data_IF_863240316843
#
_entry.id   IF_863240316843
#
_cell.length_a   1.000
_cell.length_b   1.000
_cell.length_c   1.000
_cell.angle_alpha   90.00
_cell.angle_beta   90.00
_cell.angle_gamma   90.00
#
_symmetry.space_group_name_H-M   'P 1'
#
loop_
_entity.id
_entity.type
_entity.pdbx_description
1 polymer ?
#
# COMPACT_ATOMS: atom_id res chain seq x y z
N UNK A 1 3.82 2.57 18.94
CA UNK A 1 3.94 1.81 19.90
C UNK A 1 4.58 0.46 19.28
N UNK A 2 3.99 -0.31 20.24
CA UNK A 2 4.58 -2.06 19.33
C UNK A 2 2.81 -2.15 19.16
N UNK A 3 3.36 -3.17 17.77
CA UNK A 3 2.04 -3.33 17.13
C UNK A 3 1.13 -4.57 18.73
N UNK A 4 -0.15 -3.78 18.36
CA UNK A 4 -1.04 -4.75 19.46
C UNK A 4 -0.47 -6.44 19.24
N UNK A 5 -0.55 -6.79 20.14
CA UNK A 5 -0.20 -8.58 19.76
C UNK A 5 -1.90 -9.23 19.66
N UNK A 6 -1.49 -9.48 17.84
CA UNK A 6 -2.30 -10.74 17.46
C UNK A 6 -2.85 -11.41 18.20
N UNK A 7 -4.00 -11.82 18.77
CA UNK A 7 -4.84 -12.55 20.05
C UNK A 7 -3.80 -13.91 18.91
N UNK A 8 -3.38 -14.88 19.61
CA UNK A 8 -2.98 -16.41 19.17
C UNK A 8 -3.99 -16.94 18.58
N UNK A 9 -3.90 -17.60 17.24
CA UNK A 9 -5.01 -18.30 16.82
C UNK A 9 -6.01 -17.31 15.72
N UNK A 10 -5.21 -16.49 15.84
CA UNK A 10 -6.30 -15.40 14.33
C UNK A 10 -5.18 -15.53 13.17
N UNK A 11 -6.16 -16.16 11.95
CA UNK A 11 -5.21 -16.63 11.09
C UNK A 11 -5.55 -15.43 10.07
N UNK A 12 -4.53 -14.93 8.84
CA UNK A 12 -4.80 -13.99 8.09
C UNK A 12 -5.13 -12.73 8.23
N UNK A 13 -4.39 -12.37 9.46
CA UNK A 13 -4.13 -11.10 9.85
C UNK A 13 -2.11 -11.06 10.04
N UNK A 14 -1.64 -9.99 9.46
CA UNK A 14 -0.41 -10.05 9.20
C UNK A 14 0.05 -8.89 10.68
N UNK A 15 -0.78 -7.98 10.75
CA UNK A 15 -0.31 -6.65 11.98
C UNK A 15 -1.52 -6.13 12.28
N UNK A 16 -2.15 -6.12 13.68
CA UNK A 16 -2.44 -4.67 14.05
C UNK A 16 -2.43 -3.73 14.61
N UNK A 17 -2.49 -2.33 14.58
CA UNK A 17 -2.12 -1.46 14.69
C UNK A 17 -3.24 -0.51 15.65
N UNK A 18 -3.27 0.48 16.32
CA UNK A 18 -3.62 1.56 17.15
C UNK A 18 -2.82 3.05 16.29
N UNK A 19 -3.97 3.79 15.92
CA UNK A 19 -3.40 5.04 15.15
C UNK A 19 -4.06 5.91 15.89
N UNK A 20 -3.20 7.68 15.78
CA UNK A 20 -2.18 7.71 15.38
C UNK A 20 -1.01 7.51 16.23
N UNK A 21 0.35 7.03 15.39
CA UNK A 21 1.29 6.84 15.72
C UNK A 21 2.60 7.30 15.10
N UNK A 22 3.61 7.82 15.47
CA UNK A 22 4.77 8.88 15.20
C UNK A 22 5.13 8.14 14.39
N UNK A 23 5.46 6.72 14.32
CA UNK A 23 6.08 5.70 13.34
C UNK A 23 5.50 5.98 11.61
N UNK A 24 4.35 6.54 12.02
CA UNK A 24 3.40 6.43 10.75
C UNK A 24 3.85 7.51 9.96
N UNK A 25 3.56 8.57 10.44
CA UNK A 25 3.11 10.09 10.30
C UNK A 25 3.86 10.44 9.20
N UNK A 26 5.27 9.99 8.86
CA UNK A 26 5.95 10.61 7.56
C UNK A 26 5.40 9.30 6.24
N UNK A 27 4.84 8.81 6.78
CA UNK A 27 4.22 8.08 5.67
C UNK A 27 3.77 8.49 4.66
N UNK A 28 2.51 9.27 5.17
CA UNK A 28 1.85 10.16 4.34
C UNK A 28 2.71 10.97 3.39
N UNK A 29 3.73 11.81 3.72
CA UNK A 29 4.41 12.72 3.30
C UNK A 29 5.59 12.14 2.55
N UNK A 30 6.12 11.30 2.66
CA UNK A 30 6.97 9.81 2.05
C UNK A 30 6.62 9.99 0.32
N UNK A 31 5.00 9.73 0.13
CA UNK A 31 4.90 9.73 -0.96
C UNK A 31 3.81 10.88 -1.53
N UNK A 32 4.54 10.95 -2.53
CA UNK A 32 4.39 12.11 -3.45
C UNK A 32 3.32 12.02 -4.88
N UNK A 33 2.37 12.44 -4.17
CA UNK A 33 1.15 12.41 -5.22
C UNK A 33 0.19 14.01 -5.31
N UNK A 34 -0.24 14.09 -6.70
CA UNK A 34 -0.91 15.42 -6.10
C UNK A 34 -1.94 15.77 -5.57
N UNK A 35 -1.79 17.61 -4.98
CA UNK A 35 -2.35 17.31 -3.87
C UNK A 35 -4.08 17.12 -3.74
N UNK A 36 -4.38 17.15 -4.62
CA UNK A 36 -5.51 17.13 -5.00
C UNK A 36 -6.41 15.50 -4.90
N UNK A 37 -5.01 14.37 -5.25
CA UNK A 37 -5.77 12.83 -5.07
C UNK A 37 -4.98 12.25 -3.80
N UNK A 38 -4.34 13.14 -3.27
CA UNK A 38 -4.00 12.59 -1.39
C UNK A 38 -5.48 13.33 -0.71
N UNK A 39 -6.29 14.76 -1.07
CA UNK A 39 -7.18 15.29 -0.77
C UNK A 39 -8.58 14.31 -0.69
N UNK A 40 -8.80 14.39 -2.00
CA UNK A 40 -9.76 13.35 -2.15
C UNK A 40 -9.46 11.76 -1.57
N UNK A 41 -8.88 11.44 -1.33
CA UNK A 41 -8.43 10.10 -0.51
C UNK A 41 -8.57 9.85 1.03
N UNK A 42 -8.33 11.14 1.66
CA UNK A 42 -8.34 11.54 2.70
C UNK A 42 -10.25 11.72 3.19
N UNK A 43 -10.54 12.43 2.54
CA UNK A 43 -12.02 13.12 2.46
C UNK A 43 -13.15 11.81 2.43
N UNK A 44 -12.68 10.78 1.29
CA UNK A 44 -13.28 9.84 1.39
C UNK A 44 -13.17 8.53 2.59
N UNK A 45 -12.23 8.37 2.80
CA UNK A 45 -11.75 7.43 3.99
C UNK A 45 -12.95 8.42 5.39
N UNK A 46 -12.91 9.42 5.72
CA UNK A 46 -13.30 10.03 6.80
C UNK A 46 -14.67 10.22 6.63
N UNK A 47 -15.31 10.41 5.01
CA UNK A 47 -16.70 10.19 4.75
C UNK A 47 -17.41 8.83 5.10
N UNK A 48 -16.27 8.19 4.58
CA UNK A 48 -16.70 6.51 5.03
C UNK A 48 -17.48 6.25 6.47
N UNK A 49 -16.06 6.32 7.72
CA UNK A 49 -16.09 6.03 8.93
C UNK A 49 -17.14 6.66 9.10
N UNK A 50 -17.28 8.27 9.00
CA UNK A 50 -18.05 9.34 9.89
C UNK A 50 -19.92 8.87 9.38
N UNK A 51 -19.63 8.59 7.85
CA UNK A 51 -21.00 8.94 7.14
C UNK A 51 -21.81 7.87 6.85
N UNK A 52 -21.20 7.17 6.43
CA UNK A 52 -21.55 5.72 5.76
C UNK A 52 -22.90 4.97 6.83
N UNK A 53 -22.56 4.81 7.90
CA UNK A 53 -23.89 4.44 8.49
C UNK A 53 -25.27 4.98 8.53
N UNK A 54 -25.28 6.20 8.41
CA UNK A 54 -26.29 7.04 8.45
C UNK A 54 -26.45 7.61 6.72
N UNK A 55 -26.35 6.72 5.65
CA UNK A 55 -26.84 6.89 4.19
C UNK A 55 -27.60 5.75 3.74
N UNK A 56 -28.64 5.70 3.25
CA UNK A 56 -29.35 4.84 2.67
C UNK A 56 -28.72 4.18 1.42
N UNK A 57 -28.61 2.63 1.67
CA UNK A 57 -27.62 1.88 1.03
C UNK A 57 -28.35 1.48 -0.48
N UNK A 58 -29.48 1.70 -0.32
CA UNK A 58 -30.65 1.97 -1.91
C UNK A 58 -30.72 3.09 -2.59
N UNK A 59 -30.40 4.21 -1.95
CA UNK A 59 -29.98 5.65 -2.77
C UNK A 59 -28.76 5.62 -2.95
N UNK A 60 -27.84 5.45 -2.38
CA UNK A 60 -26.45 5.41 -2.09
C UNK A 60 -25.37 3.79 -2.23
N UNK A 61 -25.83 3.03 -2.90
CA UNK A 61 -24.56 2.06 -2.17
C UNK A 61 -23.10 2.30 -2.02
N UNK A 62 -22.86 2.88 -0.83
CA UNK A 62 -21.30 2.60 -0.42
C UNK A 62 -20.48 1.49 0.75
N UNK A 63 -20.01 0.81 -0.30
CA UNK A 63 -19.32 -0.08 0.57
C UNK A 63 -17.78 0.16 1.24
N UNK A 64 -17.66 1.45 1.18
CA UNK A 64 -16.36 1.57 2.03
C UNK A 64 -15.22 0.72 1.67
N UNK A 65 -14.80 0.67 0.23
CA UNK A 65 -13.62 0.23 -0.54
C UNK A 65 -13.16 1.50 -1.33
N UNK A 66 -11.65 1.61 -1.02
CA UNK A 66 -10.62 2.12 -1.87
C UNK A 66 -10.09 1.15 -2.36
N UNK A 67 -9.52 0.93 -3.75
CA UNK A 67 -8.34 0.61 -4.83
C UNK A 67 -7.22 1.40 -4.64
N UNK A 68 -6.20 1.18 -4.36
CA UNK A 68 -4.80 1.86 -4.98
C UNK A 68 -4.38 0.94 -5.71
N UNK A 69 -4.33 1.27 -6.79
CA UNK A 69 -3.84 0.60 -8.54
C UNK A 69 -2.50 1.01 -8.85
N UNK A 70 -1.26 0.31 -9.19
CA UNK A 70 -0.48 0.58 -10.11
C UNK A 70 0.86 -0.12 -10.15
N UNK A 71 1.70 0.46 -10.76
CA UNK A 71 2.96 -0.64 -10.79
C UNK A 71 3.53 -0.62 -8.99
N UNK A 72 4.06 -2.11 -8.91
CA UNK A 72 4.90 -2.01 -7.65
C UNK A 72 5.73 -1.01 -7.92
N UNK A 73 6.65 -1.35 -6.44
CA UNK A 73 7.37 0.33 -5.81
C UNK A 73 7.11 1.42 -5.88
N UNK A 74 5.89 1.58 -6.27
CA UNK A 74 4.80 3.42 -5.81
C UNK A 74 4.59 3.50 -4.70
N UNK A 75 4.38 2.39 -3.96
CA UNK A 75 4.18 3.44 -2.18
C UNK A 75 2.93 3.04 -1.88
N UNK A 76 1.91 2.17 -2.75
CA UNK A 76 0.77 2.30 -2.64
C UNK A 76 0.28 1.84 -0.77
N UNK A 77 1.32 0.31 -0.67
CA UNK A 77 0.95 0.21 0.68
C UNK A 77 1.31 1.17 2.25
N UNK A 78 2.78 1.94 1.73
CA UNK A 78 3.09 2.81 2.40
C UNK A 78 2.12 3.99 2.60
N UNK A 79 1.41 4.58 1.35
CA UNK A 79 0.23 5.29 1.23
C UNK A 79 -1.14 5.29 2.31
N UNK A 80 -1.31 4.19 1.88
CA UNK A 80 -2.70 3.44 2.91
C UNK A 80 -2.60 3.25 4.53
N UNK A 81 -1.17 3.00 4.70
CA UNK A 81 -0.36 3.23 6.08
C UNK A 81 -0.78 4.66 6.57
N UNK A 82 -0.32 5.65 5.57
CA UNK A 82 -0.24 7.22 5.67
C UNK A 82 -1.93 7.45 5.92
N UNK A 83 -2.19 7.37 5.03
CA UNK A 83 -3.67 7.82 4.91
C UNK A 83 -4.59 7.15 6.27
N UNK A 84 -4.06 5.98 6.63
CA UNK A 84 -4.91 5.73 7.80
C UNK A 84 -4.14 6.70 9.39
N UNK A 85 -3.15 6.23 9.10
CA UNK A 85 -2.95 7.48 10.75
C UNK A 85 -3.33 9.26 10.42
N UNK A 86 -3.36 9.99 8.58
CA UNK A 86 -3.77 11.15 9.10
C UNK A 86 -5.59 10.85 9.51
N UNK A 87 -6.20 9.99 8.65
CA UNK A 87 -7.88 9.78 9.33
C UNK A 87 -7.56 9.56 10.85
N UNK A 88 -7.02 8.70 11.35
CA UNK A 88 -6.90 8.64 12.73
C UNK A 88 -6.56 10.07 13.67
N UNK A 89 -6.07 11.09 12.81
CA UNK A 89 -5.41 11.99 13.48
C UNK A 89 -7.04 13.42 13.34
N UNK A 90 -7.49 13.15 12.43
CA UNK A 90 -8.38 13.76 11.98
C UNK A 90 -10.40 13.37 12.41
N UNK A 91 -10.20 12.39 13.07
CA UNK A 91 -11.12 11.52 13.90
C UNK A 91 -11.35 12.11 14.86
N UNK A 92 -12.80 12.06 15.37
CA UNK A 92 -13.25 12.63 16.86
C UNK A 92 -12.82 11.78 18.07
N UNK A 93 -11.81 11.94 18.93
CA UNK A 93 -11.48 10.81 19.64
C UNK A 93 -10.03 10.44 19.46
N UNK A 94 -9.69 10.98 17.99
CA UNK A 94 -8.06 10.63 18.12
C UNK A 94 -7.40 9.04 17.80
N UNK A 95 -8.18 7.85 17.63
CA UNK A 95 -8.29 6.64 17.32
C UNK A 95 -8.73 5.75 16.60
N UNK A 96 -7.93 5.27 15.55
CA UNK A 96 -8.63 3.87 14.60
C UNK A 96 -7.29 2.62 15.08
N UNK A 97 -7.87 1.80 14.46
CA UNK A 97 -7.64 0.43 14.28
C UNK A 97 -7.47 0.36 12.69
N UNK A 98 -6.14 -0.20 12.59
CA UNK A 98 -5.81 -0.16 11.27
C UNK A 98 -5.12 -2.18 11.67
N UNK A 99 -5.89 -2.75 10.30
CA UNK A 99 -5.67 -4.26 10.48
C UNK A 99 -5.16 -4.45 8.82
N UNK A 100 -4.07 -4.69 9.31
CA UNK A 100 -2.94 -5.49 7.99
C UNK A 100 -3.59 -6.84 7.68
N UNK A 101 -3.94 -7.32 6.50
CA UNK A 101 -4.61 -8.66 5.93
C UNK A 101 -3.44 -9.21 5.20
N UNK A 102 -2.57 -10.35 5.89
CA UNK A 102 -1.70 -11.10 4.79
C UNK A 102 -2.37 -11.45 3.86
N UNK A 103 -2.11 -11.36 2.41
CA UNK A 103 -2.91 -12.39 1.56
C UNK A 103 -1.94 -13.88 1.15
N UNK A 104 -0.65 -14.04 1.98
CA UNK A 104 -0.05 -15.67 1.58
C UNK A 104 -0.70 -16.20 1.95
N UNK A 105 -1.57 -15.96 3.44
CA UNK A 105 -2.05 -16.81 3.98
C UNK A 105 -2.82 -17.80 3.97
N UNK A 106 -3.58 -17.13 3.00
CA UNK A 106 -4.67 -18.00 1.84
C UNK A 106 -4.78 -18.84 1.09
N UNK A 107 -3.24 -18.83 -0.48
CA UNK A 107 -3.23 -19.72 -0.81
C UNK A 107 -2.88 -20.81 -0.43
N UNK A 108 -3.55 -22.12 -0.60
CA UNK A 108 -3.80 -23.68 0.00
C UNK A 108 -3.50 -24.32 -1.00
N UNK A 109 -2.70 -25.11 -0.97
CA UNK A 109 -2.70 -26.36 -2.02
C UNK A 109 -3.82 -27.90 -1.62
N UNK A 110 -4.53 -27.48 -0.41
CA UNK A 110 -5.62 -28.23 -0.18
C UNK A 110 -6.71 -27.89 -0.64
N UNK A 111 -7.82 -28.34 -0.96
CA UNK A 111 -9.27 -28.11 -1.71
C UNK A 111 -9.71 -27.49 -0.85
N UNK A 112 -10.48 -26.56 -0.45
CA UNK A 112 -11.64 -25.26 0.07
C UNK A 112 -10.70 -25.04 1.15
N UNK A 113 -9.53 -24.70 1.63
CA UNK A 113 -8.94 -24.51 2.97
C UNK A 113 -8.48 -22.91 2.53
N UNK A 114 -8.28 -22.88 0.83
CA UNK A 114 -8.26 -20.83 1.34
C UNK A 114 -9.66 -20.58 1.75
N UNK A 115 -11.18 -20.79 1.00
CA UNK A 115 -12.28 -20.22 1.01
C UNK A 115 -12.56 -20.29 2.40
N UNK A 116 -12.11 -21.55 3.18
CA UNK A 116 -12.49 -21.38 4.51
C UNK A 116 -12.11 -20.24 5.76
N UNK A 117 -10.48 -20.28 5.28
CA UNK A 117 -9.50 -19.45 5.83
C UNK A 117 -10.18 -17.59 5.62
N UNK A 118 -10.70 -17.34 4.36
CA UNK A 118 -11.07 -16.35 3.69
C UNK A 118 -12.49 -16.08 4.69
N UNK A 119 -13.81 -17.13 4.88
CA UNK A 119 -14.30 -17.19 5.41
C UNK A 119 -14.65 -16.95 6.68
N UNK A 120 -13.58 -17.49 7.23
CA UNK A 120 -13.19 -17.46 9.19
C UNK A 120 -12.95 -15.89 9.12
N UNK A 121 -12.37 -15.47 8.72
CA UNK A 121 -11.58 -13.77 8.20
C UNK A 121 -12.70 -13.05 8.33
N UNK A 122 -13.89 -13.34 7.36
CA UNK A 122 -14.79 -12.19 7.54
C UNK A 122 -16.10 -13.01 7.98
N UNK A 123 -16.18 -13.80 8.54
CA UNK A 123 -17.91 -13.87 9.14
C UNK A 123 -17.02 -13.78 10.90
N UNK A 124 -15.24 -14.13 11.07
CA UNK A 124 -15.44 -13.92 12.73
C UNK A 124 -14.43 -12.90 13.11
N UNK A 125 -13.24 -12.83 12.73
CA UNK A 125 -12.50 -12.27 13.16
C UNK A 125 -12.54 -10.70 12.67
N UNK A 126 -12.63 -10.24 11.35
CA UNK A 126 -13.42 -8.99 10.70
C UNK A 126 -14.15 -8.14 12.01
N UNK A 127 -15.62 -9.10 11.99
CA UNK A 127 -16.64 -8.54 13.14
C UNK A 127 -16.38 -8.47 14.88
N UNK A 128 -15.20 -9.81 15.00
CA UNK A 128 -14.99 -9.40 16.44
C UNK A 128 -14.43 -8.27 16.49
N UNK A 129 -13.37 -7.78 15.44
CA UNK A 129 -13.26 -6.41 15.78
C UNK A 129 -13.61 -5.52 15.71
N UNK A 130 -14.87 -5.69 14.87
CA UNK A 130 -15.78 -4.36 14.56
C UNK A 130 -16.13 -4.33 15.09
N UNK A 131 -16.85 -5.05 15.84
CA UNK A 131 -18.21 -4.82 17.31
C UNK A 131 -17.63 -3.81 18.07
N UNK A 132 -16.14 -3.60 18.63
CA UNK A 132 -15.69 -2.81 19.79
C UNK A 132 -15.96 -1.23 19.00
N UNK A 133 -16.50 -1.10 18.51
CA UNK A 133 -17.40 0.17 17.63
C UNK A 133 -16.07 1.29 17.27
N UNK A 134 -14.88 0.61 17.37
CA UNK A 134 -13.74 2.02 16.65
C UNK A 134 -13.98 1.56 15.54
N UNK A 135 -12.96 3.22 14.83
CA UNK A 135 -12.89 3.19 13.30
C UNK A 135 -11.71 2.46 13.20
N UNK A 136 -12.23 1.56 12.33
CA UNK A 136 -11.49 0.53 11.96
C UNK A 136 -11.26 0.50 10.39
N UNK A 137 -9.75 0.82 10.09
CA UNK A 137 -9.20 0.45 8.22
C UNK A 137 -8.75 -0.31 8.53
N UNK A 138 -8.95 -1.66 7.29
CA UNK A 138 -8.43 -2.76 7.18
C UNK A 138 -7.87 -2.99 5.43
N UNK A 139 -6.76 -3.01 5.70
CA UNK A 139 -5.71 -3.11 4.45
C UNK A 139 -5.98 -4.56 3.84
N UNK A 140 -6.25 -4.75 2.50
CA UNK A 140 -5.88 -5.63 1.85
C UNK A 140 -4.86 -5.63 0.91
N UNK A 141 -3.62 -6.23 1.03
CA UNK A 141 -2.60 -5.71 0.49
C UNK A 141 -2.54 -6.63 -0.74
N UNK A 142 -1.78 -6.59 -1.67
CA UNK A 142 -1.95 -7.13 -3.15
C UNK A 142 -3.01 -7.99 -3.41
N UNK A 143 -4.12 -7.57 -3.19
CA UNK A 143 -5.75 -7.64 -3.77
C UNK A 143 -5.71 -9.08 -4.40
N UNK A 144 -4.97 -8.71 -5.74
CA UNK A 144 -4.75 -9.70 -6.72
C UNK A 144 -4.82 -11.23 -6.47
N UNK A 145 -3.85 -11.50 -5.17
CA UNK A 145 -4.33 -12.33 -4.99
C UNK A 145 -4.83 -13.51 -4.03
N UNK A 146 -5.69 -12.47 -3.78
CA UNK A 146 -7.17 -12.84 -2.89
C UNK A 146 -8.18 -13.21 -3.66
N UNK A 147 -8.61 -11.66 -5.47
CA UNK A 147 -9.67 -11.55 -5.60
C UNK A 147 -9.24 -11.89 -7.26
N UNK A 148 -8.80 -13.32 -7.50
CA UNK A 148 -8.53 -13.40 -9.21
C UNK A 148 -9.09 -12.90 -10.08
N UNK A 149 -8.73 -12.42 -11.16
CA UNK A 149 -9.67 -12.53 -12.33
C UNK A 149 -9.95 -13.54 -12.79
N UNK A 150 -11.23 -13.70 -13.42
CA UNK A 150 -11.81 -15.13 -13.40
C UNK A 150 -10.90 -15.35 -14.68
N UNK A 151 -9.86 -14.90 -16.26
CA UNK A 151 -9.17 -15.26 -17.21
C UNK A 151 -7.81 -15.56 -16.36
N UNK A 152 -7.14 -15.36 -14.96
CA UNK A 152 -5.93 -16.20 -14.84
C UNK A 152 -6.53 -17.52 -14.21
N UNK A 153 -7.71 -17.61 -13.11
CA UNK A 153 -8.31 -18.26 -12.42
C UNK A 153 -8.01 -19.50 -13.02
N UNK A 154 -8.67 -19.40 -14.41
CA UNK A 154 -8.93 -20.73 -15.23
C UNK A 154 -7.15 -21.67 -16.00
N UNK A 155 -6.46 -20.30 -15.53
CA UNK A 155 -5.18 -20.89 -15.94
C UNK A 155 -4.31 -21.64 -14.88
N UNK A 156 -5.08 -21.59 -13.73
CA UNK A 156 -4.59 -22.29 -12.24
C UNK A 156 -4.65 -23.96 -12.33
N UNK A 157 -3.98 -24.46 -11.45
CA UNK A 157 -3.82 -25.80 -11.26
C UNK A 157 -5.23 -26.21 -10.52
N UNK A 158 -6.30 -25.72 -9.93
CA UNK A 158 -7.04 -25.28 -9.37
C UNK A 158 -8.50 -24.67 -9.39
N UNK A 159 -8.83 -24.36 -10.68
CA UNK A 159 -9.67 -23.13 -11.13
C UNK A 159 -10.45 -22.53 -9.92
N UNK A 160 -11.53 -24.02 -9.60
CA UNK A 160 -12.59 -23.76 -8.61
C UNK A 160 -12.50 -23.24 -7.70
N UNK A 161 -11.15 -23.67 -7.08
CA UNK A 161 -11.48 -23.16 -5.72
C UNK A 161 -10.72 -21.94 -5.34
N UNK A 162 -10.08 -21.32 -6.46
CA UNK A 162 -9.83 -20.08 -6.73
C UNK A 162 -10.86 -18.87 -7.03
N UNK A 163 -11.72 -19.23 -7.77
CA UNK A 163 -12.87 -18.92 -7.73
C UNK A 163 -13.91 -18.75 -6.17
N UNK A 164 -14.14 -20.05 -5.78
CA UNK A 164 -14.59 -19.85 -4.28
C UNK A 164 -14.33 -19.12 -3.32
N UNK A 165 -12.83 -19.15 -3.39
CA UNK A 165 -11.88 -18.14 -2.78
C UNK A 165 -12.21 -16.34 -2.66
N UNK A 166 -12.57 -15.72 -4.36
CA UNK A 166 -12.60 -14.96 -4.59
C UNK A 166 -13.75 -14.47 -4.55
N UNK A 167 -14.87 -15.05 -4.98
CA UNK A 167 -16.49 -15.21 -4.43
C UNK A 167 -16.54 -15.10 -2.86
N UNK A 168 -16.25 -15.78 -1.56
CA UNK A 168 -15.84 -15.59 -0.30
C UNK A 168 -15.31 -14.24 0.33
N UNK A 169 -14.31 -13.47 -0.69
CA UNK A 169 -13.80 -11.94 -0.36
C UNK A 169 -14.98 -11.11 -0.69
N UNK A 170 -15.51 -11.68 -2.21
CA UNK A 170 -16.39 -9.93 -2.21
C UNK A 170 -17.78 -10.40 -1.38
N UNK A 171 -18.25 -11.68 -0.53
CA UNK A 171 -19.39 -11.70 -0.24
C UNK A 171 -18.73 -11.28 1.28
N UNK A 172 -17.76 -11.40 2.02
CA UNK A 172 -17.27 -11.26 2.87
C UNK A 172 -17.27 -9.65 2.87
N UNK A 173 -16.36 -8.75 1.78
CA UNK A 173 -16.36 -7.48 2.25
C UNK A 173 -17.97 -6.75 1.65
N UNK A 174 -19.20 -7.01 1.54
CA UNK A 174 -19.97 -7.29 1.27
C UNK A 174 -20.85 -6.93 2.59
N UNK A 175 -20.49 -7.98 3.18
CA UNK A 175 -21.23 -8.62 4.70
C UNK A 175 -20.38 -7.27 5.44
N UNK A 176 -19.03 -7.46 5.53
CA UNK A 176 -18.32 -6.63 6.67
C UNK A 176 -19.01 -4.96 6.53
N UNK A 177 -19.32 -4.70 5.21
CA UNK A 177 -19.39 -3.11 4.88
C UNK A 177 -20.95 -3.02 4.75
N UNK A 178 -21.92 -3.89 4.77
CA UNK A 178 -22.84 -3.39 5.39
C UNK A 178 -23.74 -3.57 6.71
N UNK A 179 -22.53 -4.63 7.63
CA UNK A 179 -23.31 -5.06 9.15
C UNK A 179 -22.18 -3.64 9.90
N UNK A 180 -21.17 -3.30 9.38
CA UNK A 180 -20.06 -2.58 10.16
C UNK A 180 -19.67 -1.19 9.34
N UNK A 181 -20.25 -0.48 9.64
CA UNK A 181 -20.19 1.03 9.18
C UNK A 181 -19.06 1.59 8.99
N UNK A 182 -18.49 1.26 10.84
CA UNK A 182 -16.88 1.64 11.15
C UNK A 182 -15.82 1.08 10.59
N UNK A 183 -16.01 0.47 9.83
CA UNK A 183 -15.03 -0.31 8.64
C UNK A 183 -14.95 0.10 7.18
N UNK A 184 -13.70 0.61 7.04
CA UNK A 184 -13.20 0.88 5.58
C UNK A 184 -12.07 0.31 5.15
N UNK A 185 -12.42 -0.52 3.84
CA UNK A 185 -11.51 -1.43 3.65
C UNK A 185 -10.46 -0.38 2.43
N UNK A 186 -9.29 -0.66 2.49
CA UNK A 186 -7.89 -0.14 1.76
C UNK A 186 -7.66 -1.41 1.02
N UNK A 187 -7.83 -1.97 -0.42
CA UNK A 187 -7.08 -2.24 -1.05
C UNK A 187 -6.13 -1.95 -2.11
N UNK A 188 -4.93 -2.55 -2.14
CA UNK A 188 -3.72 -2.17 -3.01
C UNK A 188 -3.71 -3.57 -4.28
N UNK A 189 -3.22 -3.17 -5.54
CA UNK A 189 -2.82 -4.16 -6.48
C UNK A 189 -2.03 -3.45 -6.97
N UNK A 190 -1.03 -4.48 -7.47
CA UNK A 190 -0.03 -4.19 -8.82
C UNK A 190 -0.67 -4.65 -9.85
N UNK A 191 -1.49 -4.79 -10.09
CA UNK A 191 -2.08 -5.49 -11.50
C UNK A 191 -3.35 -5.30 -11.66
N UNK A 192 -4.18 -3.97 -11.89
CA UNK A 192 -5.64 -4.07 -11.56
C UNK A 192 -5.97 -5.08 -12.94
N UNK A 193 -5.53 -5.64 -14.31
CA UNK A 193 -6.39 -6.35 -14.86
C UNK A 193 -6.21 -8.15 -14.27
N UNK A 194 -5.20 -8.42 -13.13
CA UNK A 194 -5.61 -9.34 -12.75
C UNK A 194 -6.68 -9.66 -11.33
N UNK A 195 -7.35 -8.61 -10.66
CA UNK A 195 -8.29 -8.60 -10.26
C UNK A 195 -9.34 -8.89 -10.66
N UNK A 196 -10.53 -9.33 -9.81
CA UNK A 196 -11.72 -9.57 -10.24
C UNK A 196 -13.02 -8.27 -10.77
N UNK A 197 -13.10 -8.24 -11.66
CA UNK A 197 -14.03 -7.25 -12.44
C UNK A 197 -15.60 -6.87 -11.41
N UNK A 198 -15.99 -7.81 -11.12
CA UNK A 198 -16.74 -7.27 -9.36
C UNK A 198 -15.92 -7.03 -8.01
N UNK A 199 -14.97 -7.23 -7.92
CA UNK A 199 -13.96 -6.89 -6.74
C UNK A 199 -14.20 -5.25 -6.81
N UNK A 200 -13.68 -4.75 -8.17
CA UNK A 200 -12.96 -3.71 -8.37
C UNK A 200 -14.63 -2.53 -8.68
N UNK A 201 -15.62 -2.91 -9.51
CA UNK A 201 -16.90 -2.42 -9.21
C UNK A 201 -17.74 -2.10 -7.98
N UNK A 202 -17.18 -2.90 -6.55
CA UNK A 202 -17.29 -2.73 -5.59
C UNK A 202 -16.89 -1.50 -4.33
N UNK A 203 -15.18 -0.68 -5.51
CA UNK A 203 -14.65 0.30 -5.22
C UNK A 203 -15.37 1.65 -5.13
N UNK A 204 -15.63 2.09 -4.03
CA UNK A 204 -16.46 3.50 -4.30
C UNK A 204 -15.15 4.35 -4.66
N UNK A 205 -13.54 4.15 -4.68
CA UNK A 205 -13.34 5.26 -5.09
C UNK A 205 -11.58 4.35 -5.37
N UNK A 206 -11.38 4.13 -6.58
CA UNK A 206 -10.48 3.97 -7.82
C UNK A 206 -9.03 5.04 -7.84
N UNK A 207 -8.37 5.13 -7.33
CA UNK A 207 -7.07 5.67 -7.46
C UNK A 207 -5.69 5.15 -7.64
N UNK A 208 -5.05 5.51 -9.38
CA UNK A 208 -4.52 5.23 -9.62
C UNK A 208 -2.68 5.73 -9.08
N UNK A 209 -1.98 5.32 -8.72
CA UNK A 209 -0.57 5.25 -8.02
C UNK A 209 0.92 5.04 -8.94
N UNK A 210 0.87 5.94 -9.68
CA UNK A 210 2.07 5.96 -11.08
C UNK A 210 3.30 6.13 -10.43
N UNK A 211 4.27 5.64 -11.08
CA UNK A 211 5.13 6.25 -11.17
C UNK A 211 5.47 7.54 -10.73
N UNK A 212 6.97 7.54 -9.76
CA UNK A 212 6.86 9.33 -9.50
C UNK A 212 7.62 9.93 -10.89
N UNK A 213 7.27 11.22 -11.16
CA UNK A 213 7.74 12.26 -12.11
C UNK A 213 9.25 12.90 -11.55
N UNK A 214 9.72 13.74 -12.34
CA UNK A 214 10.90 14.39 -12.29
C UNK A 214 10.98 14.66 -10.85
N UNK A 215 9.77 15.80 -10.38
CA UNK A 215 9.77 16.36 -9.19
C UNK A 215 9.78 15.75 -7.92
N UNK A 216 9.32 14.20 -7.97
CA UNK A 216 8.75 13.79 -6.89
C UNK A 216 9.71 12.70 -6.86
N UNK A 217 10.83 12.37 -7.81
CA UNK A 217 12.00 11.76 -7.74
C UNK A 217 12.80 12.67 -6.70
N UNK A 218 12.88 13.32 -7.70
CA UNK A 218 13.87 14.72 -6.90
C UNK A 218 13.93 14.86 -5.31
N UNK A 219 12.91 15.33 -4.65
CA UNK A 219 12.53 14.84 -3.51
C UNK A 219 13.02 13.85 -2.56
N UNK A 220 12.25 12.33 -3.60
CA UNK A 220 12.58 10.82 -3.06
C UNK A 220 14.53 11.03 -2.76
N UNK A 221 15.32 11.62 -3.43
CA UNK A 221 16.32 11.51 -3.19
C UNK A 221 16.97 12.37 -2.66
N UNK A 222 16.23 13.32 -2.28
CA UNK A 222 16.71 14.64 -1.13
C UNK A 222 16.45 14.12 0.24
N UNK A 223 15.51 13.60 0.64
CA UNK A 223 14.80 12.61 1.88
C UNK A 223 15.80 11.20 1.96
N UNK A 224 16.25 10.74 1.10
CA UNK A 224 16.77 9.41 0.86
C UNK A 224 18.12 9.63 1.66
N UNK A 225 18.90 10.76 0.78
CA UNK A 225 19.89 11.38 1.03
C UNK A 225 20.19 12.14 2.56
N UNK A 226 19.50 12.94 2.93
CA UNK A 226 19.00 13.38 4.01
C UNK A 226 19.25 12.72 5.33
N UNK A 227 18.20 11.11 5.13
CA UNK A 227 18.42 10.27 5.91
C UNK A 227 19.51 9.45 6.42
N UNK A 228 20.52 9.47 5.15
CA UNK A 228 21.77 8.82 5.39
C UNK A 228 23.14 9.68 5.76
N UNK A 229 23.38 11.15 5.10
CA UNK A 229 24.01 11.98 5.36
C UNK A 229 23.75 13.30 6.43
N UNK A 230 23.00 12.86 7.02
CA UNK A 230 22.06 14.03 7.85
C UNK A 230 21.95 14.83 6.88
N UNK A 231 21.67 16.43 7.15
CA UNK A 231 20.92 17.40 6.89
C UNK A 231 22.26 17.67 5.58
N UNK A 232 23.08 17.03 4.84
CA UNK A 232 23.41 17.97 3.73
C UNK A 232 23.16 18.46 2.77
N UNK A 233 23.47 19.47 2.50
CA UNK A 233 22.87 20.40 1.11
C UNK A 233 23.49 19.99 -0.13
N UNK A 234 22.43 18.94 -0.42
CA UNK A 234 23.02 18.71 -1.88
C UNK A 234 23.09 19.59 -3.32
N UNK A 235 23.67 19.51 -4.22
CA UNK A 235 23.43 20.54 -4.96
C UNK A 235 22.26 20.22 -5.68
N UNK A 236 21.23 21.32 -5.87
CA UNK A 236 19.89 21.82 -6.19
C UNK A 236 20.06 21.37 -8.00
N UNK A 237 20.86 22.01 -9.01
CA UNK A 237 20.85 21.59 -10.15
C UNK A 237 20.78 20.32 -10.58
N UNK A 238 22.21 19.76 -10.02
CA UNK A 238 22.88 18.31 -10.09
C UNK A 238 21.84 17.54 -10.12
N UNK A 239 21.28 17.79 -8.65
CA UNK A 239 20.06 16.79 -8.43
C UNK A 239 18.55 16.94 -9.28
N UNK A 240 18.62 18.15 -9.75
CA UNK A 240 17.19 18.00 -11.04
C UNK A 240 17.70 17.53 -11.94
N UNK A 241 18.58 17.30 -12.58
CA UNK A 241 19.24 16.61 -14.03
C UNK A 241 18.83 15.58 -13.55
N UNK A 242 19.50 14.81 -12.38
CA UNK A 242 19.89 13.06 -12.06
C UNK A 242 18.15 12.80 -11.89
N UNK A 243 17.38 13.33 -11.29
CA UNK A 243 16.08 13.37 -10.76
C UNK A 243 15.39 13.20 -12.58
N UNK A 244 15.49 13.84 -13.43
CA UNK A 244 15.18 14.12 -14.80
C UNK A 244 15.39 12.54 -15.02
N UNK A 245 16.67 11.79 -15.30
CA UNK A 245 17.13 10.77 -15.86
C UNK A 245 16.16 9.78 -15.42
N UNK A 246 16.61 9.61 -13.82
CA UNK A 246 15.75 8.89 -13.54
C UNK A 246 14.53 8.61 -13.95
N UNK A 247 13.70 9.53 -13.81
CA UNK A 247 12.17 9.81 -14.48
C UNK A 247 11.69 9.31 -16.03
N UNK A 248 12.87 9.97 -16.70
CA UNK A 248 12.59 9.21 -18.26
C UNK A 248 12.95 7.73 -18.29
N UNK A 249 14.19 7.28 -17.55
CA UNK A 249 14.07 5.93 -17.06
C UNK A 249 12.99 5.03 -16.92
N UNK A 250 12.00 6.05 -16.06
CA UNK A 250 10.66 5.21 -15.64
C UNK A 250 11.06 4.49 -14.15
N UNK A 251 12.04 4.76 -13.37
CA UNK A 251 12.18 4.43 -11.87
C UNK A 251 11.19 4.31 -10.97
N UNK A 252 10.80 4.05 -10.59
CA UNK A 252 10.18 3.79 -9.50
C UNK A 252 10.91 4.30 -7.77
N UNK A 253 9.96 4.63 -6.60
CA UNK A 253 10.42 5.23 -5.51
C UNK A 253 11.07 4.03 -4.73
N UNK A 254 11.06 2.95 -5.06
CA UNK A 254 11.91 1.71 -4.15
C UNK A 254 13.45 1.61 -5.17
N UNK A 255 13.23 1.88 -6.77
CA UNK A 255 15.27 1.65 -7.29
C UNK A 255 15.00 3.09 -7.27
N UNK A 256 14.67 4.26 -6.88
CA UNK A 256 15.52 5.39 -7.17
C UNK A 256 16.19 5.74 -5.30
N UNK A 257 15.53 5.09 -4.29
CA UNK A 257 16.33 4.71 -2.72
C UNK A 257 17.26 4.06 -2.89
N UNK A 258 17.28 2.83 -3.60
CA UNK A 258 17.94 1.53 -3.90
C UNK A 258 19.56 2.13 -4.99
N UNK A 259 18.83 3.47 -5.46
CA UNK A 259 20.07 3.76 -6.26
C UNK A 259 20.86 4.71 -5.31
N UNK A 260 20.62 5.35 -3.89
CA UNK A 260 21.23 6.14 -3.48
C UNK A 260 21.86 5.35 -2.31
N UNK A 261 21.09 3.84 -1.90
CA UNK A 261 22.26 3.07 -1.50
C UNK A 261 23.17 2.14 -1.98
N UNK A 262 23.00 2.00 -3.41
CA UNK A 262 24.53 1.19 -4.27
C UNK A 262 25.16 2.46 -4.45
N UNK A 263 25.02 3.59 -4.48
CA UNK A 263 26.29 4.66 -4.57
C UNK A 263 27.23 4.80 -3.64
N UNK A 264 26.16 4.88 -2.34
CA UNK A 264 26.75 4.39 -0.90
C UNK A 264 27.78 2.76 -0.94
N UNK A 265 27.31 1.90 -0.87
CA UNK A 265 28.29 1.09 -1.08
C UNK A 265 28.84 0.44 -2.08
N UNK A 266 28.90 1.07 -3.04
CA UNK A 266 30.18 1.42 -4.18
C UNK A 266 31.43 1.65 -3.77
N UNK A 267 31.95 2.16 -2.84
CA UNK A 267 33.18 2.66 -2.38
C UNK A 267 33.15 2.45 -0.77
N UNK A 268 34.50 2.03 -0.62
CA UNK A 268 34.70 1.84 1.12
C UNK A 268 34.81 3.22 1.57
N UNK A 269 35.14 4.57 1.44
CA UNK A 269 35.24 5.94 2.03
C UNK A 269 33.74 6.33 2.03
N UNK A 270 32.78 6.04 1.06
CA UNK A 270 31.28 6.56 1.29
C UNK A 270 30.43 5.56 2.14
N UNK A 271 30.96 3.98 2.64
CA UNK A 271 30.12 3.09 3.35
C UNK A 271 30.75 3.67 4.98
N UNK A 272 31.92 3.98 5.19
CA UNK A 272 32.18 4.61 6.50
C UNK A 272 31.68 5.82 6.28
N UNK A 273 31.58 6.80 5.59
CA UNK A 273 31.28 8.50 5.89
C UNK A 273 30.43 8.55 4.88
N UNK A 274 28.82 8.09 4.67
CA UNK A 274 27.92 8.17 3.99
C UNK A 274 27.39 10.12 3.59
N UNK A 275 27.58 10.73 4.54
CA UNK A 275 27.66 11.62 4.70
C UNK A 275 28.88 12.77 3.60
N UNK A 276 29.34 11.60 3.02
CA UNK A 276 30.52 12.64 1.87
C UNK A 276 29.97 12.43 0.07
N UNK A 277 28.57 11.50 0.54
CA UNK A 277 28.14 11.31 -0.84
C UNK A 277 27.35 12.71 -1.88
N UNK A 278 27.94 12.45 -2.96
CA UNK A 278 27.69 13.28 -4.15
C UNK A 278 26.57 12.84 -5.23
N UNK A 279 26.21 13.86 -5.91
CA UNK A 279 25.18 13.69 -6.87
C UNK A 279 25.88 12.89 -7.97
N UNK A 280 26.95 13.29 -8.23
CA UNK A 280 28.50 12.03 -9.17
C UNK A 280 28.19 10.81 -8.62
N UNK A 281 28.41 10.66 -7.54
CA UNK A 281 28.33 9.07 -7.38
C UNK A 281 27.20 8.53 -7.49
N UNK A 282 26.01 8.87 -7.36
CA UNK A 282 24.88 8.83 -8.08
C UNK A 282 24.65 8.72 -9.60
N UNK A 283 25.12 9.47 -10.19
CA UNK A 283 25.15 9.48 -11.76
C UNK A 283 25.83 8.43 -11.71
N UNK A 284 27.35 7.96 -11.64
CA UNK A 284 27.87 7.06 -12.14
C UNK A 284 27.29 5.37 -11.59
N UNK A 285 26.91 5.74 -10.53
CA UNK A 285 26.04 3.86 -10.89
C UNK A 285 24.72 4.00 -11.44
N UNK A 286 24.47 5.08 -12.00
CA UNK A 286 23.04 5.24 -12.82
C UNK A 286 23.46 4.83 -14.52
N UNK A 287 24.93 5.48 -14.42
CA UNK A 287 25.55 5.55 -15.91
C UNK A 287 26.09 3.72 -16.36
N UNK A 288 26.37 3.11 -15.19
CA UNK A 288 26.80 1.88 -15.47
C UNK A 288 25.83 0.71 -15.92
N UNK A 289 24.77 1.26 -14.79
CA UNK A 289 23.65 -0.28 -14.86
C UNK A 289 22.72 0.35 -16.55
N UNK A 290 23.24 1.23 -17.05
CA UNK A 290 22.50 1.59 -18.21
C UNK A 290 23.37 1.25 -19.36
N UNK A 291 24.55 1.21 -19.33
CA UNK A 291 25.52 0.67 -20.48
C UNK A 291 24.90 -0.65 -20.70
N UNK A 292 25.02 -1.79 -21.96
CA UNK A 292 24.59 -2.45 -22.22
C UNK A 292 25.87 -3.48 -22.45
N UNK A 293 25.98 -4.27 -21.61
CA UNK A 293 27.38 -5.29 -21.58
C UNK A 293 27.82 -5.54 -19.88
N UNK A 294 27.12 -4.99 -18.73
CA UNK A 294 27.57 -6.08 -17.62
C UNK A 294 26.45 -6.85 -17.51
N UNK A 295 26.58 -8.89 -18.20
CA UNK A 295 25.56 -9.34 -17.73
C UNK A 295 25.49 -9.51 -16.59
N UNK A 296 24.07 -9.40 -15.66
CA UNK A 296 24.19 -10.40 -14.50
C UNK A 296 24.55 -12.17 -14.48
N UNK A 297 25.18 -12.12 -13.92
CA UNK A 297 24.42 -13.59 -13.50
C UNK A 297 23.56 -14.40 -12.77
#
# INVERSE_FOLDING_TARGET
MPAITVPPGVEGIAGLYELPDPAWRDRWDRIILPAEQKARLRNYVLFSLRHRGRVSQVGLPIHGLVVLSGPPGTGKTTLAGGLADQAAQALDGGSLLFVDIDPHVFPSQMLGESQRAVARLFERTLPDIASRGRPTIVLLDEVEALAVSRSRASLETNPVDVHRATDAVLSGVDRVAGAWPNVTFIATTNYEAGVDGAFLSRADLVEHVGVPGAAAIRAILADTIAELAGSHEVDGPALDALATVCAEAGMDARQVRKLVLRAVVSREDLAMEPERIRVEDLAAVLADETTPGSSRP
#
